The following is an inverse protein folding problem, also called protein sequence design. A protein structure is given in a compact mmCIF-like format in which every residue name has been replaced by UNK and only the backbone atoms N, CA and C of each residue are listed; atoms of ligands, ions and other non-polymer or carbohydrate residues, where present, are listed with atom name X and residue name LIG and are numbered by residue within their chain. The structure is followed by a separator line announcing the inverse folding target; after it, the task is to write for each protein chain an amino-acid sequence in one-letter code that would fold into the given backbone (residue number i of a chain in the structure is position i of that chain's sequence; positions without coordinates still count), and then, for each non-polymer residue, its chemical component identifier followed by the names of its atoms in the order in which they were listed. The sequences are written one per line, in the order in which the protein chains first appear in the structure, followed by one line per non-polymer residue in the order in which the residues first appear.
data_IF_301128544674
#
_entry.id   IF_301128544674
#
_cell.length_a   1.000
_cell.length_b   1.000
_cell.length_c   1.000
_cell.angle_alpha   90.00
_cell.angle_beta   90.00
_cell.angle_gamma   90.00
#
_symmetry.space_group_name_H-M   'P 1'
#
loop_
_entity.id
_entity.type
_entity.pdbx_description
1 polymer ?
#
# COMPACT_ATOMS: atom_id res chain seq x y z
N UNK A 1 -17.46 -32.79 -15.02
CA UNK A 1 -18.84 -32.72 -13.88
C UNK A 1 -17.89 -32.29 -12.56
N UNK A 2 -18.32 -31.38 -12.06
CA UNK A 2 -17.71 -30.75 -10.68
C UNK A 2 -19.21 -31.30 -9.64
N UNK A 3 -18.76 -32.14 -8.78
CA UNK A 3 -19.57 -32.57 -7.68
C UNK A 3 -20.12 -31.27 -7.04
N UNK A 4 -21.29 -31.21 -6.38
CA UNK A 4 -21.11 -30.19 -5.28
C UNK A 4 -21.02 -30.49 -4.26
N UNK A 5 -20.21 -30.00 -3.72
CA UNK A 5 -19.34 -30.70 -2.62
C UNK A 5 -20.64 -30.18 -1.17
N UNK A 6 -21.15 -29.08 -1.65
CA UNK A 6 -22.38 -28.53 -0.64
C UNK A 6 -23.40 -28.72 -0.54
N UNK A 7 -23.69 -29.82 -1.33
CA UNK A 7 -25.29 -30.33 -1.87
C UNK A 7 -26.03 -31.07 -0.61
N UNK A 8 -25.15 -30.91 0.64
CA UNK A 8 -26.08 -31.65 1.74
C UNK A 8 -26.08 -30.64 2.80
N UNK A 9 -25.92 -29.73 2.59
CA UNK A 9 -26.23 -28.22 3.50
C UNK A 9 -27.40 -27.75 3.65
N UNK A 10 -28.21 -28.28 5.10
CA UNK A 10 -29.50 -27.94 5.26
C UNK A 10 -30.63 -26.65 4.78
N UNK A 11 -29.66 -25.81 4.27
CA UNK A 11 -29.82 -24.31 4.23
C UNK A 11 -29.11 -23.14 3.50
N UNK A 12 -29.71 -22.53 2.52
CA UNK A 12 -29.17 -21.90 1.85
C UNK A 12 -28.15 -20.77 2.39
N UNK A 13 -27.83 -20.47 3.74
CA UNK A 13 -26.98 -19.89 4.54
C UNK A 13 -26.02 -21.08 4.16
N UNK A 14 -25.84 -22.15 5.10
CA UNK A 14 -24.72 -23.19 5.53
C UNK A 14 -24.64 -23.39 4.07
N UNK A 15 -25.35 -23.65 2.88
CA UNK A 15 -24.74 -23.68 1.24
C UNK A 15 -23.84 -22.76 1.01
N UNK A 16 -23.59 -21.58 0.86
CA UNK A 16 -22.80 -20.29 0.48
C UNK A 16 -21.69 -20.64 1.23
N UNK A 17 -21.79 -20.54 2.87
CA UNK A 17 -20.61 -20.74 3.76
C UNK A 17 -19.60 -21.78 3.64
N UNK A 18 -20.51 -22.75 2.96
CA UNK A 18 -19.34 -24.50 2.76
C UNK A 18 -18.53 -24.03 1.04
N UNK A 19 -19.50 -23.63 0.32
CA UNK A 19 -18.84 -22.89 -0.79
C UNK A 19 -17.70 -21.79 -0.77
N UNK A 20 -18.14 -21.09 0.38
CA UNK A 20 -16.91 -20.08 0.62
C UNK A 20 -15.78 -20.67 1.19
N UNK A 21 -15.51 -21.37 1.96
CA UNK A 21 -14.74 -21.87 2.94
C UNK A 21 -14.30 -23.05 2.05
N UNK A 22 -14.95 -23.95 0.81
CA UNK A 22 -14.25 -24.62 -0.27
C UNK A 22 -13.38 -23.99 -0.90
N UNK A 23 -13.23 -22.55 -1.76
CA UNK A 23 -13.04 -21.77 -2.25
C UNK A 23 -11.98 -21.14 -1.46
N UNK A 24 -11.68 -21.22 -0.21
CA UNK A 24 -10.61 -20.28 0.57
C UNK A 24 -9.62 -21.00 1.06
N UNK A 25 -8.34 -20.52 0.94
CA UNK A 25 -6.98 -21.40 1.52
C UNK A 25 -7.06 -21.68 2.65
N UNK A 26 -6.78 -23.14 3.22
CA UNK A 26 -6.94 -23.64 4.23
C UNK A 26 -5.74 -23.21 4.87
N UNK A 27 -6.06 -22.79 6.54
CA UNK A 27 -5.03 -22.42 7.42
C UNK A 27 -4.11 -22.70 7.51
N UNK A 28 -3.43 -23.72 7.05
CA UNK A 28 -2.35 -24.69 6.84
C UNK A 28 -1.30 -24.23 5.76
N UNK A 29 -2.17 -23.60 5.10
CA UNK A 29 -1.31 -22.81 3.32
C UNK A 29 -0.11 -22.24 3.57
N UNK A 30 0.78 -22.29 2.60
CA UNK A 30 1.83 -20.87 3.04
C UNK A 30 1.88 -20.47 1.56
N UNK A 31 2.37 -19.57 1.30
CA UNK A 31 2.57 -18.94 -0.35
C UNK A 31 4.04 -18.50 -0.35
N UNK A 32 4.17 -17.77 -1.64
CA UNK A 32 5.32 -16.90 -1.86
C UNK A 32 6.73 -17.80 -1.31
N UNK A 33 8.14 -17.23 -1.93
CA UNK A 33 8.97 -17.12 -1.04
C UNK A 33 9.34 -17.64 0.27
N UNK A 34 8.71 -16.90 0.60
CA UNK A 34 9.28 -16.99 2.10
C UNK A 34 8.34 -17.80 2.95
N UNK A 35 7.28 -18.94 2.58
CA UNK A 35 6.38 -19.50 3.17
C UNK A 35 5.49 -18.81 4.18
N UNK A 36 4.85 -18.17 3.64
CA UNK A 36 4.19 -16.81 4.67
C UNK A 36 2.70 -17.36 4.55
N UNK A 37 1.75 -17.66 6.14
CA UNK A 37 0.59 -17.18 6.26
C UNK A 37 -0.10 -16.75 5.44
N UNK A 38 -1.35 -17.13 5.55
CA UNK A 38 -2.27 -15.37 5.12
C UNK A 38 -1.84 -14.44 6.23
N UNK A 39 -1.82 -15.00 7.48
CA UNK A 39 -1.82 -14.28 8.78
C UNK A 39 -0.72 -13.31 8.96
N UNK A 40 0.56 -13.76 8.56
CA UNK A 40 1.91 -14.02 8.15
C UNK A 40 2.04 -12.69 7.26
N UNK A 41 1.47 -12.83 6.56
CA UNK A 41 0.67 -11.73 5.34
C UNK A 41 0.60 -10.04 5.70
N UNK A 42 -1.16 -10.15 6.32
CA UNK A 42 -1.66 -9.85 6.89
C UNK A 42 -1.06 -8.77 8.63
N UNK A 43 -0.16 -9.44 8.69
CA UNK A 43 0.42 -8.59 10.29
C UNK A 43 1.66 -7.96 9.48
N UNK A 44 2.46 -8.95 8.32
CA UNK A 44 3.60 -8.03 7.83
C UNK A 44 3.15 -6.30 7.19
N UNK A 45 2.38 -6.23 6.59
CA UNK A 45 1.81 -5.10 5.96
C UNK A 45 0.79 -4.57 7.58
N UNK A 46 0.39 -4.80 8.18
CA UNK A 46 -0.36 -3.59 9.49
C UNK A 46 0.98 -3.46 10.16
N UNK A 47 1.67 -4.38 10.66
CA UNK A 47 2.60 -3.52 11.18
C UNK A 47 3.97 -2.89 11.02
N UNK A 48 4.26 -3.26 8.96
CA UNK A 48 5.04 -2.30 8.03
C UNK A 48 4.27 -0.66 8.05
N UNK A 49 2.88 -0.97 8.31
CA UNK A 49 2.27 0.55 8.28
C UNK A 49 2.58 1.42 9.42
N UNK A 50 2.91 0.85 10.79
CA UNK A 50 3.48 1.30 12.15
C UNK A 50 5.18 1.99 11.94
N UNK A 51 5.69 0.76 11.42
CA UNK A 51 6.85 1.21 11.15
C UNK A 51 7.27 2.19 10.34
N UNK A 52 6.44 2.78 9.08
CA UNK A 52 6.41 3.47 8.25
C UNK A 52 6.38 4.63 8.51
N UNK A 53 5.84 5.36 9.89
CA UNK A 53 5.30 6.53 10.27
C UNK A 53 4.48 7.05 9.44
N UNK A 54 4.74 8.51 8.90
CA UNK A 54 3.90 9.13 7.68
C UNK A 54 4.47 9.02 6.77
N UNK A 55 5.79 8.49 6.65
CA UNK A 55 6.58 7.80 4.98
C UNK A 55 7.88 7.55 5.33
N UNK A 56 8.70 6.90 4.41
CA UNK A 56 9.54 5.97 5.00
C UNK A 56 10.14 5.61 3.30
N UNK A 57 11.39 5.22 3.18
CA UNK A 57 12.19 4.99 1.75
C UNK A 57 13.00 3.47 2.53
N UNK A 58 12.46 2.99 3.68
CA UNK A 58 13.52 2.26 4.48
C UNK A 58 13.44 0.99 3.44
N UNK A 59 15.19 0.31 3.14
CA UNK A 59 15.13 -0.68 2.41
C UNK A 59 14.85 -2.02 2.85
N UNK A 60 15.18 -2.08 4.20
CA UNK A 60 14.69 -3.38 5.04
C UNK A 60 13.10 -3.29 5.23
N UNK A 61 12.36 -2.44 5.61
CA UNK A 61 11.36 -2.67 5.15
C UNK A 61 10.62 -2.72 4.12
N UNK A 62 11.09 -2.48 2.88
CA UNK A 62 10.53 -2.16 1.66
C UNK A 62 11.11 -4.13 1.23
N UNK A 63 12.02 -4.65 1.20
CA UNK A 63 12.15 -5.87 1.78
C UNK A 63 11.50 -6.96 1.86
N UNK A 64 11.35 -6.60 3.37
CA UNK A 64 10.07 -7.45 4.02
C UNK A 64 8.87 -7.73 2.82
N UNK A 65 8.37 -5.98 2.90
CA UNK A 65 6.70 -5.83 2.35
C UNK A 65 6.72 -6.57 0.66
N UNK A 66 8.09 -6.36 -0.19
CA UNK A 66 8.30 -7.20 -1.42
C UNK A 66 7.88 -8.89 -0.96
N UNK A 67 8.01 -9.37 0.43
CA UNK A 67 7.76 -11.03 0.07
C UNK A 67 6.93 -10.85 1.01
N UNK A 68 6.00 -10.32 1.40
CA UNK A 68 4.65 -10.25 1.46
C UNK A 68 3.70 -9.83 0.69
N UNK A 69 4.07 -9.01 -0.75
CA UNK A 69 3.17 -8.91 -1.76
C UNK A 69 3.64 -10.34 -2.86
N UNK A 70 4.94 -11.01 -2.51
CA UNK A 70 5.22 -11.81 -3.57
C UNK A 70 4.11 -12.61 -3.21
N UNK A 71 3.62 -13.18 -1.28
CA UNK A 71 3.18 -14.10 -1.30
C UNK A 71 1.67 -14.07 -1.54
N UNK A 72 1.24 -12.67 -1.13
CA UNK A 72 -0.04 -12.14 -1.41
C UNK A 72 -0.62 -12.68 -2.90
N UNK A 73 0.16 -12.74 -4.07
CA UNK A 73 -0.18 -12.89 -5.65
C UNK A 73 0.09 -14.02 -5.67
N UNK A 74 0.94 -14.63 -5.10
CA UNK A 74 0.26 -16.16 -4.89
C UNK A 74 -0.70 -17.11 -4.38
N UNK A 75 -1.22 -16.41 -3.27
CA UNK A 75 -2.47 -16.58 -2.74
C UNK A 75 -3.44 -16.35 -3.63
N UNK A 76 -3.79 -15.12 -4.20
CA UNK A 76 -4.96 -14.30 -4.94
C UNK A 76 -4.72 -15.27 -6.13
N UNK A 77 -3.58 -15.78 -6.51
CA UNK A 77 -3.53 -16.82 -7.99
C UNK A 77 -4.39 -18.33 -7.70
N UNK A 78 -3.99 -18.79 -6.98
CA UNK A 78 -4.11 -19.95 -6.32
C UNK A 78 -5.83 -19.65 -5.21
N UNK A 79 -5.95 -19.10 -5.01
CA UNK A 79 -7.73 -18.98 -4.41
C UNK A 79 -7.99 -17.48 -4.35
N UNK A 80 -8.67 -17.28 -6.10
CA UNK A 80 -9.00 -16.07 -6.48
C UNK A 80 -9.97 -15.35 -5.60
N UNK A 81 -10.98 -16.37 -5.14
CA UNK A 81 -12.40 -16.04 -4.70
C UNK A 81 -12.10 -16.37 -2.75
N UNK A 82 -10.89 -16.04 -2.46
CA UNK A 82 -10.64 -16.07 -1.22
C UNK A 82 -11.17 -14.57 -0.58
N UNK A 83 -12.03 -14.91 0.48
CA UNK A 83 -13.12 -13.31 1.33
C UNK A 83 -11.64 -13.08 2.24
N UNK A 84 -10.41 -13.09 2.64
CA UNK A 84 -9.46 -12.85 3.15
C UNK A 84 -8.50 -11.94 2.09
N UNK A 85 -8.61 -12.02 0.86
CA UNK A 85 -7.69 -11.27 0.40
C UNK A 85 -7.94 -9.93 0.22
N UNK A 86 -9.38 -9.49 0.35
CA UNK A 86 -10.21 -8.03 0.19
C UNK A 86 -9.06 -7.57 1.64
N UNK A 87 -9.04 -7.94 2.53
CA UNK A 87 -8.54 -7.63 3.75
C UNK A 87 -6.67 -7.60 3.10
N UNK A 88 -6.19 -8.18 2.90
CA UNK A 88 -4.84 -7.97 2.91
C UNK A 88 -4.03 -7.17 1.46
N UNK A 89 -4.79 -7.14 0.73
CA UNK A 89 -4.90 -5.99 -0.62
C UNK A 89 -5.10 -4.28 0.41
N UNK A 90 -6.13 -4.22 1.36
CA UNK A 90 -6.39 -3.17 1.98
C UNK A 90 -4.86 -2.76 2.99
N UNK A 91 -4.95 -4.06 3.47
CA UNK A 91 -3.45 -4.02 4.15
C UNK A 91 -2.19 -3.04 3.66
N UNK A 92 -1.93 -3.63 2.80
CA UNK A 92 -1.21 -3.54 1.72
C UNK A 92 -1.10 -2.40 1.51
N UNK A 93 -2.22 -1.59 0.58
CA UNK A 93 -2.55 -0.38 0.67
C UNK A 93 -2.15 0.84 1.59
N UNK A 94 -2.31 0.68 2.63
CA UNK A 94 -2.15 1.14 3.91
C UNK A 94 -0.79 1.31 4.39
N UNK A 95 0.26 0.44 3.98
CA UNK A 95 1.36 1.01 3.74
C UNK A 95 2.28 1.24 2.83
N UNK A 96 2.09 0.85 2.45
CA UNK A 96 2.69 0.86 0.29
C UNK A 96 2.56 2.07 0.22
N UNK A 97 1.20 2.75 0.36
CA UNK A 97 0.90 4.36 -0.16
C UNK A 97 2.55 4.90 0.44
N UNK A 98 2.71 4.84 1.85
CA UNK A 98 3.83 5.51 2.74
C UNK A 98 5.19 5.27 2.79
N UNK A 99 5.29 4.30 1.66
CA UNK A 99 6.53 4.06 0.88
C UNK A 99 6.94 4.96 -0.32
N UNK A 100 8.02 5.99 -0.14
CA UNK A 100 8.49 6.12 -1.18
C UNK A 100 9.29 6.18 -2.41
N UNK A 101 8.44 5.36 -2.72
CA UNK A 101 9.37 4.16 -4.12
C UNK A 101 8.37 4.03 -4.98
N UNK A 102 8.77 4.02 -6.70
CA UNK A 102 8.28 3.69 -7.40
C UNK A 102 7.07 2.55 -7.41
N UNK A 103 8.35 1.83 -7.17
CA UNK A 103 7.58 0.44 -7.50
C UNK A 103 6.64 -0.38 -6.11
N UNK A 104 6.17 0.13 -5.25
CA UNK A 104 5.25 0.36 -4.15
C UNK A 104 3.94 1.40 -4.58
N UNK A 105 4.66 2.21 -5.20
CA UNK A 105 3.47 3.01 -5.11
C UNK A 105 2.52 2.36 -6.36
N UNK A 106 3.22 2.02 -7.11
CA UNK A 106 2.62 0.83 -8.48
C UNK A 106 1.51 0.07 -7.76
N UNK A 107 2.13 -1.17 -7.24
CA UNK A 107 1.57 -1.69 -6.46
C UNK A 107 0.66 -1.70 -5.29
N UNK A 108 0.59 -0.24 -4.81
CA UNK A 108 -0.54 0.15 -3.68
C UNK A 108 -1.63 0.60 -5.03
N UNK A 109 -1.07 1.25 -5.99
CA UNK A 109 -2.39 1.28 -7.61
C UNK A 109 -3.07 0.18 -7.49
N UNK A 110 -2.46 -1.01 -8.17
CA UNK A 110 -2.77 -2.12 -8.15
C UNK A 110 -3.45 -2.72 -7.60
N UNK A 111 -3.46 -2.27 -5.99
CA UNK A 111 -4.52 -3.22 -5.22
C UNK A 111 -5.42 -2.36 -4.85
N UNK A 112 -5.41 -1.19 -4.85
CA UNK A 112 -6.39 -0.27 -5.13
C UNK A 112 -7.39 -0.54 -6.36
N UNK A 113 -6.73 -0.97 -7.12
CA UNK A 113 -7.82 -0.88 -8.75
C UNK A 113 -8.62 -2.80 -8.58
N UNK A 114 -7.57 -3.51 -7.79
CA UNK A 114 -8.41 -4.74 -7.04
C UNK A 114 -9.21 -4.50 -6.02
N UNK A 115 -9.31 -4.26 -5.39
CA UNK A 115 -10.46 -4.17 -3.97
C UNK A 115 -11.30 -3.44 -4.86
N UNK A 116 -11.58 -2.04 -5.44
CA UNK A 116 -12.79 -1.26 -6.26
C UNK A 116 -13.11 -1.84 -7.61
N UNK A 117 -12.49 -2.75 -8.03
CA UNK A 117 -13.06 -3.39 -9.41
C UNK A 117 -13.26 -4.93 -8.41
N UNK A 118 -13.06 -5.96 -7.56
CA UNK A 118 -13.06 -7.66 -8.02
C UNK A 118 -13.51 -7.22 -6.64
N UNK A 119 -13.82 -6.37 -5.47
CA UNK A 119 -14.43 -6.44 -3.82
C UNK A 119 -15.41 -5.40 -3.62
N UNK A 120 -15.74 -4.81 -4.87
CA UNK A 120 -15.95 -3.59 -4.36
C UNK A 120 -17.72 -3.45 -3.65
N UNK A 121 -17.92 -5.20 -3.01
CA UNK A 121 -19.18 -5.27 -2.23
C UNK A 121 -18.74 -5.35 -0.96
N UNK A 122 -17.29 -5.20 -0.68
CA UNK A 122 -16.66 -5.38 0.75
C UNK A 122 -16.45 -4.30 1.28
N UNK A 123 -16.36 -4.46 2.89
CA UNK A 123 -16.02 -3.02 3.59
C UNK A 123 -15.30 -2.36 2.79
N UNK A 124 -13.81 -3.09 2.53
CA UNK A 124 -12.82 -2.56 1.91
C UNK A 124 -13.25 -2.03 0.99
N UNK A 125 -13.72 -2.78 -0.37
CA UNK A 125 -13.58 -2.11 -1.50
C UNK A 125 -14.67 -0.69 -1.45
N UNK A 126 -15.65 -0.40 -0.31
CA UNK A 126 -15.92 0.71 -0.54
C UNK A 126 -15.33 1.48 -0.03
N UNK A 127 -15.10 1.37 1.22
CA UNK A 127 -13.64 2.52 1.70
C UNK A 127 -12.75 3.08 0.39
N UNK A 128 -12.26 2.11 -0.26
CA UNK A 128 -11.29 2.80 -1.12
C UNK A 128 -12.08 3.20 -1.86
N UNK A 129 -13.51 2.66 -2.68
CA UNK A 129 -13.66 3.44 -4.13
C UNK A 129 -14.03 4.98 -3.03
N UNK A 130 -14.58 5.28 -1.83
CA UNK A 130 -15.10 6.20 -1.33
C UNK A 130 -13.47 6.89 -1.29
N UNK A 131 -12.97 6.44 -0.96
CA UNK A 131 -11.39 7.41 -0.77
C UNK A 131 -10.76 8.16 -2.13
N UNK A 132 -11.17 6.96 -3.47
CA UNK A 132 -11.17 7.67 -4.70
C UNK A 132 -11.78 8.95 -5.33
N UNK A 133 -13.24 8.62 -4.75
CA UNK A 133 -13.99 9.70 -4.85
C UNK A 133 -13.82 11.41 -4.47
N UNK A 134 -13.49 11.23 -2.88
CA UNK A 134 -12.67 12.33 -2.44
C UNK A 134 -11.34 12.87 -2.87
N UNK A 135 -10.72 12.12 -3.76
CA UNK A 135 -9.18 12.60 -4.52
C UNK A 135 -8.67 11.77 -3.57
N UNK A 136 -7.43 11.24 -4.03
CA UNK A 136 -5.99 10.83 -3.16
C UNK A 136 -5.20 12.14 -2.73
N UNK A 137 -4.90 12.48 -1.66
CA UNK A 137 -4.25 13.82 -1.34
C UNK A 137 -2.91 12.78 -0.88
N UNK A 138 -2.87 11.82 -0.95
CA UNK A 138 -1.58 10.85 -0.42
C UNK A 138 -0.68 10.67 -2.05
N UNK A 139 0.43 10.53 -2.14
CA UNK A 139 1.53 10.59 -3.17
C UNK A 139 1.70 9.55 -3.85
N UNK A 140 0.48 8.50 -4.70
CA UNK A 140 0.68 8.00 -5.41
C UNK A 140 1.90 7.38 -7.00
N UNK A 141 2.30 9.14 -6.73
CA UNK A 141 3.31 9.09 -7.80
C UNK A 141 4.48 10.35 -7.48
N UNK A 142 4.39 10.61 -6.75
CA UNK A 142 5.73 11.47 -6.16
C UNK A 142 6.80 10.71 -6.31
N UNK A 143 8.13 10.91 -7.30
CA UNK A 143 8.92 9.94 -7.15
C UNK A 143 9.89 11.40 -5.78
N UNK A 144 10.68 10.40 -4.57
CA UNK A 144 11.52 11.39 -3.97
C UNK A 144 12.66 12.46 -4.34
N UNK A 145 12.24 13.32 -3.99
CA UNK A 145 13.25 14.28 -4.71
C UNK A 145 14.53 13.99 -4.31
N UNK A 146 15.60 14.26 -4.99
CA UNK A 146 17.19 14.07 -4.49
C UNK A 146 17.14 15.36 -3.60
N UNK A 147 18.33 15.15 -2.31
CA UNK A 147 18.42 16.66 -1.32
C UNK A 147 19.02 17.69 -2.39
N UNK A 148 18.70 19.24 -1.98
CA UNK A 148 19.72 19.89 -2.62
C UNK A 148 21.15 19.71 -1.88
N UNK A 149 22.40 19.34 -2.83
CA UNK A 149 23.60 18.82 -2.33
C UNK A 149 24.35 20.18 -1.55
N UNK A 150 24.29 20.19 -0.03
CA UNK A 150 24.86 21.35 0.39
C UNK A 150 26.30 21.71 -0.27
N UNK A 151 26.30 22.65 -0.45
CA UNK A 151 27.76 23.50 -1.59
C UNK A 151 28.60 23.44 -0.44
N UNK A 152 29.80 22.86 -1.42
CA UNK A 152 30.88 22.94 -0.67
C UNK A 152 31.22 24.33 -0.06
N UNK A 153 31.79 24.13 1.21
CA UNK A 153 31.46 25.12 2.65
C UNK A 153 33.27 25.40 2.11
N UNK A 154 33.41 26.60 1.46
CA UNK A 154 34.59 27.05 0.81
C UNK A 154 35.12 27.50 -0.65
N UNK A 155 33.68 27.86 -1.70
CA UNK A 155 34.12 29.18 -2.45
C UNK A 155 33.12 29.89 -2.07
N UNK A 156 33.53 31.14 -1.84
CA UNK A 156 33.49 32.50 -1.66
C UNK A 156 32.04 33.25 -2.51
N UNK A 157 31.15 32.54 -2.29
CA UNK A 157 29.82 33.95 -3.25
C UNK A 157 29.00 33.87 -1.81
N UNK A 158 29.06 34.95 -1.70
CA UNK A 158 28.22 35.77 -0.77
C UNK A 158 26.54 35.08 -0.80
N UNK A 159 25.96 35.19 0.48
CA UNK A 159 24.91 34.80 0.86
C UNK A 159 23.78 35.88 -0.08
N UNK A 160 23.46 35.44 -1.27
CA UNK A 160 22.08 36.16 -1.65
C UNK A 160 20.94 35.42 -1.32
N UNK A 161 20.10 36.12 -0.94
CA UNK A 161 18.29 35.68 -0.69
C UNK A 161 18.45 34.37 -0.54
N UNK A 162 18.28 34.27 1.45
CA UNK A 162 17.11 33.32 1.88
C UNK A 162 16.11 33.24 1.30
N UNK A 163 15.39 32.36 0.74
CA UNK A 163 13.95 31.90 0.38
C UNK A 163 13.00 32.32 1.31
N UNK A 164 12.30 33.46 1.27
CA UNK A 164 11.20 34.17 2.30
C UNK A 164 10.05 33.51 2.05
N UNK A 165 9.99 33.28 2.82
CA UNK A 165 8.94 31.75 3.63
C UNK A 165 7.84 33.12 3.25
N UNK A 166 7.14 32.88 2.20
CA UNK A 166 5.93 33.59 1.64
C UNK A 166 4.71 32.62 2.43
N UNK A 167 4.25 33.11 3.28
CA UNK A 167 3.39 32.39 4.10
C UNK A 167 1.95 32.27 3.00
N UNK A 168 1.57 30.21 2.75
CA UNK A 168 1.08 30.04 1.91
C UNK A 168 -0.52 30.39 2.33
N UNK A 169 -1.22 31.43 0.87
CA UNK A 169 -2.37 32.05 1.76
C UNK A 169 -3.19 31.05 2.21
N UNK A 170 -3.55 31.39 3.02
CA UNK A 170 -4.78 30.96 4.01
C UNK A 170 -6.54 30.82 3.03
N UNK A 171 -6.20 29.58 2.93
CA UNK A 171 -7.54 28.78 2.10
C UNK A 171 -8.57 29.30 2.69
N UNK A 172 -9.41 30.31 1.52
CA UNK A 172 -10.49 31.18 1.46
C UNK A 172 -11.54 30.12 2.42
N UNK A 173 -12.14 30.36 3.41
CA UNK A 173 -13.50 29.32 4.08
C UNK A 173 -14.31 28.47 3.29
N UNK A 174 -13.85 26.87 3.35
CA UNK A 174 -14.83 26.23 2.21
C UNK A 174 -13.82 25.81 1.30
N UNK A 175 -12.79 26.50 0.78
CA UNK A 175 -11.87 25.17 -0.30
C UNK A 175 -11.00 24.45 0.75
N UNK A 176 -10.80 23.00 0.33
CA UNK A 176 -9.48 21.50 0.66
C UNK A 176 -8.23 22.07 1.16
N UNK A 177 -8.25 22.27 2.34
CA UNK A 177 -6.43 22.82 2.70
C UNK A 177 -5.83 21.45 2.06
N UNK A 178 -4.66 22.12 1.20
CA UNK A 178 -3.93 21.16 -0.26
C UNK A 178 -2.68 21.22 1.30
N UNK A 179 -2.87 19.91 1.71
CA UNK A 179 -1.37 20.33 2.81
C UNK A 179 -0.28 19.69 1.41
N UNK A 180 0.43 20.95 0.84
CA UNK A 180 1.60 20.32 0.05
C UNK A 180 2.63 19.47 1.24
N UNK A 181 2.74 18.47 0.77
CA UNK A 181 4.15 17.94 1.72
C UNK A 181 5.02 17.58 0.94
N UNK A 182 6.04 18.46 1.36
CA UNK A 182 7.29 17.81 0.79
C UNK A 182 8.00 16.96 0.84
N UNK A 183 8.43 15.92 -0.35
CA UNK A 183 9.08 15.33 -0.28
C UNK A 183 9.59 14.91 0.06
N UNK A 184 10.30 13.85 1.41
CA UNK A 184 11.36 13.38 1.61
C UNK A 184 12.54 13.47 0.77
N UNK A 185 13.72 14.18 1.21
CA UNK A 185 14.31 13.80 0.24
C UNK A 185 15.52 12.99 0.54
N UNK A 186 16.09 12.33 -0.18
CA UNK A 186 16.80 11.16 -0.61
C UNK A 186 18.50 11.62 -0.47
N UNK A 187 19.38 11.88 0.31
CA UNK A 187 20.60 11.81 0.12
C UNK A 187 21.86 11.38 -1.03
N UNK A 188 22.47 12.27 -2.18
CA UNK A 188 22.78 11.82 -3.17
C UNK A 188 23.83 10.30 -2.64
N UNK A 189 23.76 9.49 -3.41
CA UNK A 189 24.85 8.24 -3.00
C UNK A 189 25.84 8.94 -3.67
N UNK A 190 26.98 9.22 -2.99
CA UNK A 190 28.47 9.33 -2.85
C UNK A 190 28.78 8.93 -4.46
N UNK A 191 29.40 9.08 -5.03
CA UNK A 191 30.26 8.33 -6.66
C UNK A 191 31.66 8.08 -5.43
N UNK A 192 31.55 6.52 -4.91
CA UNK A 192 33.25 6.10 -4.63
C UNK A 192 33.90 5.80 -5.97
N UNK A 193 34.93 7.12 -5.98
CA UNK A 193 35.68 7.00 -6.45
C UNK A 193 36.79 6.28 -6.12
#
# INVERSE_FOLDING_TARGET
MSKDVCAATKSKWAHLQCEQYNSSAPGDEYFGRMKMSYLGIDNTYKDGAISAGDYTTDPRLISKLDFATDALRRWASKYPHDPQLARAYFLGVMVLRKVYTQPEQDTAWEFIQTLVSQYSGTYFGRVMKTSLAKGFTEHLMATAQVCPTPLPIGVGVMPEVTPDVTPTPSPAPGHPSIVVIVPPCVPSKAASL
#
